data_IF_354099711801
#
_entry.id   IF_354099711801
#
_cell.length_a   1.000
_cell.length_b   1.000
_cell.length_c   1.000
_cell.angle_alpha   90.00
_cell.angle_beta   90.00
_cell.angle_gamma   90.00
#
_symmetry.space_group_name_H-M   'P 1'
#
loop_
_entity.id
_entity.type
_entity.pdbx_description
1 polymer ?
#
# COMPACT_ATOMS: atom_id res chain seq x y z
N UNK A 1 7.35 9.26 12.62
CA UNK A 1 6.16 8.95 12.54
C UNK A 1 5.44 9.14 10.75
N UNK A 2 4.64 7.79 10.08
CA UNK A 2 4.84 7.92 8.52
C UNK A 2 4.40 8.74 7.95
N UNK A 3 4.64 9.40 7.30
CA UNK A 3 3.99 10.23 6.35
C UNK A 3 2.34 9.95 5.66
N UNK A 4 1.93 8.79 5.74
CA UNK A 4 1.07 8.48 4.93
C UNK A 4 0.20 8.08 5.91
N UNK A 5 -1.30 8.05 6.60
CA UNK A 5 -1.90 8.24 7.43
C UNK A 5 -2.42 6.69 7.65
N UNK A 6 -2.63 6.20 8.85
CA UNK A 6 -2.53 4.58 9.42
C UNK A 6 -1.27 3.65 9.09
N UNK A 7 -0.68 3.73 8.31
CA UNK A 7 0.78 3.22 7.99
C UNK A 7 1.38 3.18 9.32
N UNK A 8 1.71 1.88 10.37
CA UNK A 8 2.26 1.78 10.91
C UNK A 8 4.30 1.92 10.40
N UNK A 9 4.39 0.95 9.96
CA UNK A 9 5.87 1.02 8.94
C UNK A 9 5.67 0.06 7.69
N UNK A 10 7.31 -0.10 7.70
CA UNK A 10 7.66 -0.47 5.92
C UNK A 10 8.44 -1.95 6.36
N UNK A 11 8.83 -3.00 5.63
CA UNK A 11 10.05 -3.83 5.68
C UNK A 11 9.65 -4.50 4.38
N UNK A 12 10.97 -5.45 4.24
CA UNK A 12 11.32 -5.39 3.36
C UNK A 12 12.88 -5.66 2.54
N UNK A 13 13.18 -6.42 1.23
CA UNK A 13 14.53 -5.71 1.02
C UNK A 13 13.85 -5.91 -0.91
N UNK A 14 15.13 -4.85 -1.58
CA UNK A 14 14.73 -5.09 -2.90
C UNK A 14 13.41 -4.39 -2.89
N UNK A 15 12.24 -5.23 -4.04
CA UNK A 15 10.89 -5.30 -4.54
C UNK A 15 10.28 -5.22 -3.93
N UNK A 16 10.80 -6.41 -2.80
CA UNK A 16 9.47 -6.88 -2.06
C UNK A 16 9.63 -6.37 -0.72
N UNK A 17 8.48 -5.83 -0.50
CA UNK A 17 8.08 -4.63 0.28
C UNK A 17 6.92 -5.05 1.17
N UNK A 18 6.91 -5.23 2.19
CA UNK A 18 5.42 -5.32 3.13
C UNK A 18 4.76 -3.89 3.88
N UNK A 19 3.86 -3.26 3.84
CA UNK A 19 3.42 -2.47 4.90
C UNK A 19 2.48 -2.46 5.21
N UNK A 20 2.91 -2.54 6.88
CA UNK A 20 2.19 -2.54 7.75
C UNK A 20 1.20 -1.60 8.09
N UNK A 21 0.00 -2.07 7.71
CA UNK A 21 -1.11 -0.75 8.31
C UNK A 21 -2.09 -0.95 9.59
N UNK A 22 -2.54 -0.13 10.19
CA UNK A 22 -3.79 -0.18 11.85
C UNK A 22 -4.87 -0.60 11.49
N UNK A 23 -5.24 -1.07 12.48
CA UNK A 23 -6.60 -1.35 12.40
C UNK A 23 -7.70 -2.46 11.62
N UNK A 24 -6.10 -3.48 11.03
CA UNK A 24 -6.97 -4.75 10.68
C UNK A 24 -7.57 -3.94 9.31
N UNK A 25 -6.99 -3.09 8.52
CA UNK A 25 -7.89 -2.04 7.15
C UNK A 25 -7.41 -2.79 5.95
N UNK A 26 -5.98 -3.60 6.19
CA UNK A 26 -5.53 -4.19 4.65
C UNK A 26 -6.11 -4.79 3.81
N UNK A 27 -7.25 -5.61 3.91
CA UNK A 27 -8.05 -6.22 2.98
C UNK A 27 -9.24 -4.88 1.77
N UNK A 28 -9.59 -4.29 2.83
CA UNK A 28 -10.17 -2.68 2.00
C UNK A 28 -9.20 -2.38 1.91
N UNK A 29 -8.37 -1.22 2.13
CA UNK A 29 -7.02 -0.76 1.46
C UNK A 29 -6.87 -1.48 0.02
N UNK A 30 -6.16 -2.84 0.12
CA UNK A 30 -6.48 -3.26 -1.21
C UNK A 30 -7.18 -3.68 -2.13
N UNK A 31 -8.53 -3.65 -1.51
CA UNK A 31 -10.01 -3.67 -2.39
C UNK A 31 -10.27 -2.08 -3.10
N UNK A 32 -9.92 -1.21 -2.54
CA UNK A 32 -9.93 0.24 -3.11
C UNK A 32 -8.85 0.48 -3.76
N UNK A 33 -7.47 -0.25 -3.84
CA UNK A 33 -6.55 -0.39 -4.80
C UNK A 33 -6.52 -0.36 -6.20
N UNK A 34 -7.16 -2.18 -5.59
CA UNK A 34 -7.80 -2.90 -7.40
C UNK A 34 -8.63 -2.12 -7.72
N UNK A 35 -9.54 -1.20 -7.26
CA UNK A 35 -10.71 -0.12 -8.23
C UNK A 35 -9.80 0.46 -8.81
N UNK A 36 -8.71 1.28 -8.15
CA UNK A 36 -8.07 2.15 -8.71
C UNK A 36 -6.51 1.57 -9.89
N UNK A 37 -7.08 0.32 -10.26
CA UNK A 37 -6.17 -0.09 -11.13
C UNK A 37 -4.49 -0.89 -10.68
N UNK A 38 -4.95 -1.01 -9.54
CA UNK A 38 -3.18 -1.39 -8.35
C UNK A 38 -3.65 -2.52 -7.82
N UNK A 39 -2.85 -4.00 -8.45
CA UNK A 39 -2.99 -5.27 -7.73
C UNK A 39 -1.89 -5.26 -6.62
N UNK A 40 -2.65 -5.38 -5.51
CA UNK A 40 -1.73 -5.87 -4.10
C UNK A 40 -1.99 -7.10 -3.40
N UNK A 41 -1.38 -7.55 -2.67
CA UNK A 41 -1.43 -8.18 -1.75
C UNK A 41 -1.93 -8.43 -0.54
N UNK A 42 -2.98 -8.58 0.25
CA UNK A 42 -3.46 -8.31 1.87
C UNK A 42 -2.86 -9.78 2.26
N UNK A 43 -1.71 -9.65 2.78
CA UNK A 43 -1.23 -10.77 3.73
C UNK A 43 -1.51 -10.47 4.80
N UNK A 44 -2.60 -11.09 5.73
CA UNK A 44 -3.50 -10.83 6.75
C UNK A 44 -4.33 -9.49 6.77
N UNK A 45 -4.52 -9.49 8.10
CA UNK A 45 -5.31 -7.75 8.31
C UNK A 45 -4.44 -6.60 8.36
N UNK A 46 -3.39 -6.72 8.84
CA UNK A 46 -3.02 -5.47 8.68
C UNK A 46 -1.45 -5.10 7.70
N UNK A 47 -1.22 -6.32 6.81
CA UNK A 47 -0.30 -6.25 5.83
C UNK A 47 -0.51 -6.08 4.10
N UNK A 48 -0.26 -5.33 3.58
CA UNK A 48 -0.18 -5.32 2.11
C UNK A 48 1.89 -5.80 1.42
N UNK A 49 1.36 -6.60 1.08
CA UNK A 49 2.37 -7.04 -0.12
C UNK A 49 2.98 -6.22 -1.41
N UNK A 50 3.59 -5.89 -1.57
CA UNK A 50 4.08 -5.63 -2.91
C UNK A 50 5.14 -5.87 -3.64
N UNK A 51 5.13 -6.57 -4.76
CA UNK A 51 6.02 -7.13 -5.31
C UNK A 51 5.43 -7.11 -6.88
N UNK A 52 6.13 -5.76 -7.21
CA UNK A 52 6.68 -5.42 -8.68
C UNK A 52 7.04 -6.45 -9.48
N UNK A 53 6.96 -6.11 -11.16
CA UNK A 53 8.11 -6.67 -11.77
C UNK A 53 9.36 -5.61 -11.75
N UNK A 54 10.24 -6.99 -11.92
CA UNK A 54 11.74 -5.64 -11.95
C UNK A 54 12.13 -4.85 -12.88
N UNK A 55 11.23 -4.67 -13.99
CA UNK A 55 10.93 -3.86 -14.69
C UNK A 55 10.16 -2.30 -14.59
N UNK A 56 9.85 -1.94 -13.34
CA UNK A 56 9.15 -0.93 -12.99
C UNK A 56 9.62 -0.07 -13.00
N UNK A 57 9.56 1.35 -13.55
CA UNK A 57 9.72 2.18 -13.42
C UNK A 57 9.91 3.50 -12.40
N UNK A 58 10.45 3.90 -12.13
CA UNK A 58 10.09 5.29 -10.97
C UNK A 58 9.03 5.98 -11.24
N UNK A 59 8.78 6.09 -12.12
CA UNK A 59 7.44 7.40 -12.27
C UNK A 59 6.30 6.01 -11.65
N UNK A 60 6.13 4.64 -12.10
CA UNK A 60 5.37 4.04 -11.71
C UNK A 60 4.88 3.83 -10.09
N UNK A 61 6.55 3.86 -9.37
CA UNK A 61 6.37 3.78 -8.26
C UNK A 61 5.87 5.12 -7.53
N UNK A 62 6.16 6.17 -7.87
CA UNK A 62 5.65 7.58 -7.88
C UNK A 62 3.80 7.77 -7.68
N UNK A 63 3.53 7.03 -9.36
CA UNK A 63 2.24 6.96 -9.00
C UNK A 63 1.60 5.47 -8.10
N UNK A 64 2.00 4.99 -7.54
CA UNK A 64 1.50 3.78 -6.94
C UNK A 64 1.39 4.47 -5.97
N UNK A 65 2.58 5.47 -5.10
CA UNK A 65 2.84 6.02 -3.74
C UNK A 65 2.16 6.72 -3.64
N UNK A 66 2.04 7.69 -4.69
CA UNK A 66 0.68 8.59 -4.58
C UNK A 66 -1.21 8.06 -4.14
N UNK A 67 -1.24 7.26 -5.28
CA UNK A 67 -2.57 6.37 -5.34
C UNK A 67 -2.77 5.62 -3.68
N UNK A 68 -1.92 5.30 -3.40
CA UNK A 68 -1.55 4.55 -1.82
C UNK A 68 -1.73 5.37 -0.64
N UNK A 69 -1.70 7.02 -0.85
CA UNK A 69 -1.42 7.81 0.19
C UNK A 69 -3.05 8.08 -0.24
N UNK A 70 -3.52 8.75 -1.41
CA UNK A 70 -4.91 9.05 -1.19
C UNK A 70 -5.67 7.92 -0.57
N UNK A 71 -6.20 6.51 -1.10
CA UNK A 71 -6.90 5.89 -0.27
C UNK A 71 -6.31 5.55 1.05
N UNK A 72 -5.08 5.31 1.73
CA UNK A 72 -5.20 5.41 3.30
C UNK A 72 -5.88 6.63 3.66
N UNK A 73 -5.43 7.94 3.53
CA UNK A 73 -6.66 9.04 4.02
C UNK A 73 -7.93 8.27 3.69
N UNK A 74 -8.48 8.60 2.42
CA UNK A 74 -9.76 7.85 2.20
C UNK A 74 -10.40 7.09 3.47
N UNK A 75 -9.70 5.69 3.51
CA UNK A 75 -9.98 4.65 4.68
C UNK A 75 -9.60 5.38 5.79
N UNK A 76 -8.78 6.41 6.14
CA UNK A 76 -8.38 6.63 7.48
C UNK A 76 -9.15 8.11 8.25
N UNK A 77 -9.38 8.70 7.02
CA UNK A 77 -9.50 10.23 7.03
C UNK A 77 -11.20 10.53 7.21
N UNK A 78 -12.05 9.47 7.89
CA UNK A 78 -13.71 8.82 8.28
C UNK A 78 -13.73 9.25 9.49
#
# INVERSE_FOLDING_TARGET
LSPIEGVIGCRGRGLLIGIQVRDGKAKEIASQLANSGYLVNATGEDVIRIAPAFIITERQIIKFAGAFAEICEEVYGG
#
